data_IF_329773631135
#
_entry.id   IF_329773631135
#
_cell.length_a   1.000
_cell.length_b   1.000
_cell.length_c   1.000
_cell.angle_alpha   90.00
_cell.angle_beta   90.00
_cell.angle_gamma   90.00
#
_symmetry.space_group_name_H-M   'P 1'
#
loop_
_entity.id
_entity.type
_entity.pdbx_description
1 polymer ?
#
# COMPACT_ATOMS: atom_id res chain seq x y z
N UNK A 1 -6.11 17.58 14.38
CA UNK A 1 -6.19 17.81 12.98
C UNK A 1 -5.07 18.41 12.18
N UNK A 2 -4.32 19.13 12.18
CA UNK A 2 -2.50 19.20 11.33
C UNK A 2 -1.78 17.99 10.84
N UNK A 3 -1.62 17.27 11.80
CA UNK A 3 -0.80 16.18 11.61
C UNK A 3 -1.58 15.19 11.08
N UNK A 4 -3.20 15.08 10.98
CA UNK A 4 -3.52 14.29 10.10
C UNK A 4 -3.73 14.28 8.54
N UNK A 5 -4.05 15.73 8.48
CA UNK A 5 -4.13 16.53 7.36
C UNK A 5 -2.69 16.24 6.73
N UNK A 6 -1.77 16.71 7.18
CA UNK A 6 -0.58 16.79 6.65
C UNK A 6 -0.10 15.06 5.84
N UNK A 7 -0.41 13.73 7.04
CA UNK A 7 -0.59 12.42 6.69
C UNK A 7 -0.68 12.44 5.36
N UNK A 8 -2.25 12.71 5.40
CA UNK A 8 -3.31 12.40 4.11
C UNK A 8 -3.16 12.86 3.17
N UNK A 9 -2.81 14.40 2.79
CA UNK A 9 -1.91 15.13 1.51
C UNK A 9 -0.53 14.35 1.45
N UNK A 10 0.36 13.97 1.93
CA UNK A 10 1.77 13.00 1.75
C UNK A 10 1.19 11.61 1.19
N UNK A 11 0.24 11.14 2.28
CA UNK A 11 -0.31 9.78 1.10
C UNK A 11 -0.53 9.98 -0.31
N UNK A 12 -1.58 11.59 -0.51
CA UNK A 12 -2.16 11.74 -1.62
C UNK A 12 -0.77 11.95 -3.04
N UNK A 13 0.28 12.61 -2.53
CA UNK A 13 1.21 12.92 -3.10
C UNK A 13 2.13 12.07 -3.52
N UNK A 14 2.34 11.17 -3.01
CA UNK A 14 3.37 10.22 -2.65
C UNK A 14 3.80 9.33 -4.31
N UNK A 15 3.81 10.25 -5.28
CA UNK A 15 4.20 10.30 -6.33
C UNK A 15 5.84 9.97 -6.80
N UNK A 16 6.48 9.70 -5.71
CA UNK A 16 7.72 9.43 -5.96
C UNK A 16 8.01 7.95 -5.64
N UNK A 17 8.71 7.28 -6.81
CA UNK A 17 8.44 5.65 -7.01
C UNK A 17 9.51 5.46 -5.30
N UNK A 18 10.50 6.01 -4.56
CA UNK A 18 11.16 5.44 -3.91
C UNK A 18 10.46 5.64 -2.40
N UNK A 19 9.29 6.60 -2.22
CA UNK A 19 8.49 6.54 -1.04
C UNK A 19 7.40 5.57 -1.31
N UNK A 20 6.92 5.20 -2.36
CA UNK A 20 6.36 3.70 -2.06
C UNK A 20 6.62 2.77 -0.95
N UNK A 21 7.57 2.02 -1.28
CA UNK A 21 8.21 0.91 -0.28
C UNK A 21 7.90 1.74 1.03
N UNK A 22 8.36 2.65 1.39
CA UNK A 22 8.58 3.12 3.17
C UNK A 22 7.12 3.64 3.49
N UNK A 23 6.12 4.11 2.38
CA UNK A 23 5.02 3.85 2.58
C UNK A 23 3.90 2.93 3.04
N UNK A 24 4.84 1.40 2.35
CA UNK A 24 4.19 -0.13 2.63
C UNK A 24 4.38 -0.45 4.21
N UNK A 25 5.64 0.34 4.69
CA UNK A 25 6.11 -0.04 6.04
C UNK A 25 4.97 0.61 7.00
N UNK A 26 4.96 2.39 6.63
CA UNK A 26 4.22 3.07 7.08
C UNK A 26 2.66 2.28 7.39
N UNK A 27 1.99 1.43 6.12
CA UNK A 27 0.37 1.13 5.88
C UNK A 27 0.63 -0.34 6.76
N UNK A 28 1.77 -0.94 6.74
CA UNK A 28 1.59 -2.21 7.46
C UNK A 28 1.69 -2.11 9.18
N UNK A 29 1.04 -1.23 9.45
CA UNK A 29 0.96 -0.94 11.09
C UNK A 29 0.15 -1.95 11.71
N UNK A 30 1.38 -2.62 12.64
CA UNK A 30 0.59 -4.30 13.35
C UNK A 30 -1.63 -3.69 13.70
N UNK A 31 -1.78 -2.03 14.23
CA UNK A 31 -3.00 -1.66 14.58
C UNK A 31 -3.84 -1.28 13.57
N UNK A 32 -3.55 -1.29 12.05
CA UNK A 32 -4.23 -1.53 10.86
C UNK A 32 -4.67 -2.65 10.71
N UNK A 33 -5.85 -3.05 10.49
CA UNK A 33 -6.75 -4.30 9.44
C UNK A 33 -6.28 -4.71 8.02
N UNK A 34 -5.73 -5.83 8.29
CA UNK A 34 -5.18 -5.93 6.49
C UNK A 34 -5.90 -5.62 5.19
N UNK A 35 -7.46 -5.22 5.21
CA UNK A 35 -8.16 -4.89 4.21
C UNK A 35 -7.80 -3.32 4.16
N UNK A 36 -7.57 -2.85 5.20
CA UNK A 36 -7.48 -1.16 5.20
C UNK A 36 -6.14 -1.16 4.64
N UNK A 37 -5.24 -1.83 5.23
CA UNK A 37 -3.50 -1.47 4.55
C UNK A 37 -4.02 -1.81 3.20
N UNK A 38 -4.33 -2.58 2.99
CA UNK A 38 -4.03 -3.16 0.88
C UNK A 38 -5.20 -2.39 0.45
N UNK A 39 -6.06 -1.46 0.58
CA UNK A 39 -6.88 -0.36 0.55
C UNK A 39 -5.96 0.92 0.24
N UNK A 40 -4.92 1.04 1.46
CA UNK A 40 -4.31 2.38 1.18
C UNK A 40 -3.22 2.14 0.28
N UNK A 41 -2.21 0.99 0.48
CA UNK A 41 -1.14 0.57 -0.39
C UNK A 41 -1.63 0.65 -2.02
N UNK A 42 -2.79 0.16 -2.32
CA UNK A 42 -3.20 0.07 -3.59
C UNK A 42 -3.32 1.48 -4.48
N UNK A 43 -4.23 2.54 -3.38
CA UNK A 43 -3.97 3.92 -4.03
C UNK A 43 -2.91 4.34 -4.14
N UNK A 44 -1.71 4.60 -2.85
CA UNK A 44 -0.30 4.38 -3.00
C UNK A 44 0.79 3.94 -4.25
N UNK A 45 0.77 2.82 -4.29
CA UNK A 45 1.73 1.92 -5.30
C UNK A 45 1.44 2.25 -6.85
N UNK A 46 0.02 2.33 -7.15
CA UNK A 46 -0.54 2.24 -8.58
C UNK A 46 -1.21 3.21 -9.39
N UNK A 47 -1.11 4.55 -8.28
CA UNK A 47 -2.19 5.33 -9.07
C UNK A 47 -3.23 5.16 -9.34
N UNK A 48 -4.04 4.16 -9.10
CA UNK A 48 -5.39 3.62 -9.34
C UNK A 48 -6.34 4.61 -8.67
N UNK A 49 -6.98 4.76 -8.68
CA UNK A 49 -8.19 5.69 -8.93
C UNK A 49 -9.33 4.45 -7.24
N UNK A 50 -9.92 5.36 -6.57
CA UNK A 50 -10.81 4.64 -5.53
C UNK A 50 -11.58 3.63 -6.48
N UNK A 51 -12.05 4.25 -7.62
CA UNK A 51 -13.14 3.34 -8.15
C UNK A 51 -12.79 1.84 -8.56
N UNK A 52 -11.24 1.95 -9.21
CA UNK A 52 -10.61 0.98 -9.88
C UNK A 52 -9.98 -0.10 -8.51
N UNK A 53 -9.93 0.68 -6.99
CA UNK A 53 -9.53 -0.26 -6.25
C UNK A 53 -10.61 -1.06 -5.37
N UNK A 54 -12.11 -0.57 -5.32
CA UNK A 54 -13.12 -0.64 -5.30
C UNK A 54 -13.54 -1.89 -6.31
N UNK A 55 -13.63 -1.85 -7.58
CA UNK A 55 -13.93 -3.19 -7.79
C UNK A 55 -12.86 -4.03 -8.09
N UNK A 56 -11.32 -3.74 -7.40
CA UNK A 56 -10.31 -5.16 -6.98
C UNK A 56 -11.13 -6.00 -6.01
N UNK A 57 -11.41 -5.34 -4.60
CA UNK A 57 -12.11 -5.58 -3.42
C UNK A 57 -13.65 -6.36 -3.22
N UNK A 58 -14.54 -5.88 -4.40
CA UNK A 58 -15.77 -6.15 -4.71
C UNK A 58 -16.53 -5.22 -3.68
N UNK A 59 -16.50 -3.98 -3.55
CA UNK A 59 -17.00 -3.26 -2.74
C UNK A 59 -17.52 -2.30 -3.57
N UNK A 60 -18.29 -1.16 -3.03
CA UNK A 60 -19.02 -0.13 -3.55
C UNK A 60 -17.33 1.23 -3.59
N UNK A 61 -16.98 2.29 -4.11
CA UNK A 61 -16.40 3.08 -4.16
C UNK A 61 -16.71 3.83 -2.88
N UNK A 62 -18.00 4.15 -2.72
CA UNK A 62 -17.99 4.84 -0.99
C UNK A 62 -17.37 4.19 0.01
N UNK A 63 -17.72 2.57 -0.10
CA UNK A 63 -17.22 2.09 1.05
C UNK A 63 -15.62 1.59 0.98
N UNK A 64 -15.38 1.92 0.26
CA UNK A 64 -13.40 1.44 -0.34
C UNK A 64 -13.07 3.41 -0.03
N UNK A 65 -13.80 4.50 -0.50
CA UNK A 65 -13.31 6.01 0.06
C UNK A 65 -13.54 5.81 1.83
N UNK A 66 -14.48 5.73 1.87
CA UNK A 66 -14.63 5.85 3.59
C UNK A 66 -13.32 4.45 4.32
N UNK A 67 -12.90 3.61 3.97
CA UNK A 67 -11.71 2.26 4.35
C UNK A 67 -10.50 3.22 3.98
N UNK A 68 -9.91 4.17 3.49
CA UNK A 68 -8.86 5.05 3.07
C UNK A 68 -8.65 5.92 3.77
N UNK A 69 -9.92 6.46 3.94
CA UNK A 69 -10.27 8.00 4.98
C UNK A 69 -9.75 7.32 6.68
N UNK A 70 -10.53 6.36 6.84
CA UNK A 70 -10.51 5.45 8.47
C UNK A 70 -8.85 4.79 8.58
N UNK A 71 -8.32 4.33 7.18
CA UNK A 71 -6.88 4.03 7.57
C UNK A 71 -5.78 4.97 7.73
N UNK A 72 -6.00 6.31 6.91
CA UNK A 72 -5.53 7.23 6.64
C UNK A 72 -5.52 8.02 8.41
N UNK A 73 -6.68 8.06 8.66
CA UNK A 73 -6.87 8.63 10.66
C UNK A 73 -6.11 7.87 11.54
N UNK A 74 -6.46 6.66 11.30
CA UNK A 74 -5.63 5.57 12.42
C UNK A 74 -4.09 5.61 12.00
N UNK A 75 -3.82 6.04 10.64
CA UNK A 75 -2.33 6.34 10.78
C UNK A 75 -1.66 6.96 11.50
N UNK A 76 -2.41 8.80 11.64
CA UNK A 76 -2.33 9.41 11.93
C UNK A 76 -2.18 9.59 13.76
N UNK A 77 -3.49 9.17 13.55
CA UNK A 77 -3.93 8.71 15.50
C UNK A 77 -2.46 7.82 16.38
N UNK A 78 -2.43 7.02 15.43
CA UNK A 78 -1.09 6.28 15.87
C UNK A 78 0.30 6.91 16.22
N UNK A 79 0.27 8.02 15.80
CA UNK A 79 1.51 8.93 16.09
C UNK A 79 2.87 8.53 15.89
N UNK A 80 2.42 7.83 14.67
CA UNK A 80 3.71 6.91 13.77
C UNK A 80 3.91 8.19 12.64
N UNK A 81 5.33 8.69 13.53
CA UNK A 81 6.14 9.91 12.38
C UNK A 81 5.93 9.38 11.07
N UNK A 82 6.05 10.15 9.81
CA UNK A 82 5.89 9.40 8.80
C UNK A 82 7.10 9.53 8.02
N UNK A 83 7.94 8.58 9.15
CA UNK A 83 9.63 8.76 8.49
C UNK A 83 9.43 7.29 8.36
N UNK A 84 10.85 7.02 7.89
CA UNK A 84 11.33 4.97 7.50
C UNK A 84 11.36 4.57 8.66
N UNK A 85 10.11 3.54 8.75
CA UNK A 85 10.28 2.78 10.17
C UNK A 85 11.65 2.21 10.34
N UNK A 86 12.08 1.64 11.68
CA UNK A 86 13.14 1.63 12.01
C UNK A 86 13.68 0.26 11.58
N UNK A 87 14.67 -0.43 11.71
CA UNK A 87 15.34 -1.74 10.96
C UNK A 87 14.22 -3.26 12.06
N UNK A 88 13.79 -3.16 12.58
CA UNK A 88 13.51 -3.70 13.98
C UNK A 88 11.86 -3.86 13.59
N UNK A 89 10.86 -2.69 13.50
CA UNK A 89 9.70 -2.42 13.14
C UNK A 89 9.90 -3.11 11.40
N UNK A 90 10.34 -2.65 11.00
CA UNK A 90 10.58 -3.40 9.16
C UNK A 90 10.57 -4.46 9.32
N UNK A 91 11.22 -5.29 10.21
CA UNK A 91 11.97 -6.94 10.26
C UNK A 91 10.13 -7.20 10.68
N UNK A 92 9.42 -6.59 12.00
CA UNK A 92 8.56 -7.28 12.17
C UNK A 92 7.05 -7.36 11.29
N UNK A 93 7.10 -5.97 10.19
CA UNK A 93 6.74 -5.84 9.28
C UNK A 93 6.42 -6.38 7.95
N UNK A 94 7.77 -7.28 7.38
CA UNK A 94 7.91 -8.00 6.18
C UNK A 94 6.91 -8.44 6.09
N UNK A 95 6.68 -9.32 6.62
CA UNK A 95 5.23 -10.47 6.41
C UNK A 95 4.02 -9.94 5.63
N UNK A 96 3.93 -8.84 6.20
CA UNK A 96 2.67 -8.28 6.00
C UNK A 96 2.89 -7.13 4.61
N UNK A 97 3.88 -6.90 4.45
CA UNK A 97 4.43 -6.10 3.35
C UNK A 97 4.61 -6.71 2.69
N UNK A 98 5.35 -8.20 2.35
CA UNK A 98 5.47 -9.03 1.09
C UNK A 98 4.09 -9.69 1.11
N UNK A 99 3.16 -9.66 1.81
CA UNK A 99 1.80 -10.38 1.43
C UNK A 99 1.41 -9.40 0.69
N UNK A 100 1.19 -7.95 1.01
CA UNK A 100 1.15 -6.97 0.42
C UNK A 100 1.41 -6.87 -1.15
N UNK A 101 2.66 -7.09 -1.35
CA UNK A 101 3.35 -7.88 -2.71
C UNK A 101 2.48 -7.99 -3.65
N UNK A 102 2.51 -9.35 -2.96
CA UNK A 102 1.86 -10.59 -3.14
C UNK A 102 0.50 -10.36 -4.05
N UNK A 103 -0.37 -9.37 -3.08
CA UNK A 103 -2.20 -9.13 -3.74
C UNK A 103 -1.75 -8.22 -4.48
N UNK A 104 -1.12 -7.09 -4.79
CA UNK A 104 -0.61 -6.32 -6.05
C UNK A 104 -0.17 -7.25 -7.32
N UNK A 105 0.80 -8.16 -6.73
CA UNK A 105 1.01 -8.98 -8.06
C UNK A 105 -0.23 -9.81 -8.42
N UNK A 106 -1.09 -10.48 -7.63
CA UNK A 106 -2.12 -11.30 -8.44
C UNK A 106 -2.69 -10.31 -8.44
N UNK A 107 -3.40 -9.24 -8.13
CA UNK A 107 -4.43 -8.52 -9.20
C UNK A 107 -3.75 -7.99 -10.39
N UNK A 108 -2.15 -7.71 -10.28
CA UNK A 108 -2.10 -7.20 -11.47
C UNK A 108 -2.13 -8.39 -13.03
N UNK A 109 -1.98 -9.68 -12.42
CA UNK A 109 -1.95 -10.68 -12.99
C UNK A 109 -3.04 -11.81 -13.10
N UNK A 110 -4.08 -11.44 -12.46
CA UNK A 110 -5.72 -11.93 -12.64
C UNK A 110 -6.18 -11.73 -13.78
N UNK A 111 -6.57 -12.73 -14.71
CA UNK A 111 -7.31 -12.31 -16.36
C UNK A 111 -8.41 -12.29 -16.45
N UNK A 112 -9.09 -10.98 -16.18
CA UNK A 112 -10.46 -10.81 -16.74
C UNK A 112 -10.28 -10.12 -18.10
N UNK A 113 -10.57 -10.93 -18.97
CA UNK A 113 -10.40 -11.27 -21.00
C UNK A 113 -10.46 -9.41 -21.37
N UNK A 114 -10.54 -8.49 -20.35
CA UNK A 114 -10.77 -7.12 -20.99
C UNK A 114 -10.00 -5.72 -20.29
N UNK A 115 -8.96 -6.05 -18.91
CA UNK A 115 -8.63 -5.10 -18.49
C UNK A 115 -6.72 -5.63 -18.65
N UNK A 116 -6.53 -6.44 -19.29
CA UNK A 116 -5.17 -6.85 -19.38
C UNK A 116 -4.40 -5.95 -19.63
N UNK A 117 -4.09 -4.78 -20.98
CA UNK A 117 -3.74 -3.84 -21.04
C UNK A 117 -3.63 -2.82 -19.33
N UNK A 118 -4.14 -2.50 -19.05
CA UNK A 118 -4.11 -1.42 -17.56
C UNK A 118 -3.78 -2.40 -16.40
N UNK A 119 -3.58 -3.69 -16.44
CA UNK A 119 -3.26 -4.41 -15.29
C UNK A 119 -2.05 -4.77 -15.13
N UNK A 120 -0.58 -4.49 -16.28
CA UNK A 120 0.73 -4.81 -16.38
C UNK A 120 1.06 -4.17 -15.70
N UNK A 121 0.99 -2.60 -15.64
CA UNK A 121 1.73 -2.14 -14.32
C UNK A 121 2.26 -2.16 -13.37
N UNK A 122 1.15 -2.77 -12.81
CA UNK A 122 0.20 -3.43 -11.36
C UNK A 122 1.60 -4.35 -11.37
N UNK A 123 1.84 -5.72 -12.44
CA UNK A 123 2.84 -6.46 -12.08
C UNK A 123 4.32 -6.25 -12.04
N UNK A 124 4.55 -4.96 -12.70
CA UNK A 124 5.92 -4.14 -13.26
C UNK A 124 6.23 -3.92 -11.69
N UNK A 125 5.26 -3.42 -11.19
CA UNK A 125 5.52 -2.57 -9.75
C UNK A 125 5.63 -3.37 -8.59
N UNK A 126 5.10 -4.24 -8.68
CA UNK A 126 5.20 -5.50 -7.18
C UNK A 126 6.28 -6.30 -7.39
N UNK A 127 6.97 -6.44 -8.95
CA UNK A 127 8.41 -7.08 -8.73
C UNK A 127 9.39 -5.99 -8.83
N UNK A 128 8.95 -4.69 -9.07
CA UNK A 128 9.63 -3.69 -8.86
C UNK A 128 10.11 -3.59 -6.69
N UNK A 129 8.81 -3.65 -6.34
CA UNK A 129 8.96 -3.51 -4.77
C UNK A 129 9.69 -5.02 -4.16
N UNK A 130 9.64 -6.16 -4.88
CA UNK A 130 10.34 -7.09 -3.74
C UNK A 130 11.17 -7.28 -4.45
N UNK A 131 11.93 -6.88 -5.72
CA UNK A 131 13.61 -6.60 -5.30
C UNK A 131 13.98 -5.49 -4.65
N UNK A 132 13.28 -4.67 -4.36
CA UNK A 132 13.67 -3.95 -3.31
C UNK A 132 13.87 -4.28 -1.84
N UNK A 133 13.01 -4.98 -1.67
CA UNK A 133 12.36 -6.24 -0.35
C UNK A 133 13.91 -7.10 -0.14
N UNK A 134 14.12 -7.49 -1.42
CA UNK A 134 15.37 -8.41 -1.33
C UNK A 134 16.93 -7.60 -0.89
N UNK A 135 16.81 -6.17 -1.49
CA UNK A 135 17.88 -5.49 -1.43
C UNK A 135 18.37 -4.91 0.01
N UNK A 136 16.73 -4.76 0.95
CA UNK A 136 17.15 -4.45 2.15
C UNK A 136 16.93 -5.43 3.16
N UNK A 137 16.59 -6.74 2.94
CA UNK A 137 16.51 -7.85 3.41
C UNK A 137 17.25 -8.95 2.94
N UNK A 138 18.69 -8.69 2.96
CA UNK A 138 19.47 -9.80 2.50
C UNK A 138 19.69 -10.95 2.82
N UNK A 139 18.95 -11.04 3.94
CA UNK A 139 18.90 -12.35 4.89
C UNK A 139 17.94 -13.16 4.80
N UNK A 140 16.74 -12.86 4.25
CA UNK A 140 15.56 -13.28 4.30
C UNK A 140 15.15 -13.44 2.75
N UNK A 141 14.48 -15.53 2.93
CA UNK A 141 14.63 -16.03 1.59
C UNK A 141 13.91 -15.15 0.35
#
# INVERSE_FOLDING_TARGET
>A
EDAETDIAERLDGAHYRDDILRLLFICCHPDLPATQQIAVALRIVSGLTVKQIARAFLVSESAMEQRITRAKARIADAGVPFETPGAVERSERLAAVAAMVYLIFNEGYSTNSGEAPARAPLCEEAIRLARLLLRLFQTEP
#
